data_IF_064632447584
#
_entry.id   IF_064632447584
#
_cell.length_a   1.000
_cell.length_b   1.000
_cell.length_c   1.000
_cell.angle_alpha   90.00
_cell.angle_beta   90.00
_cell.angle_gamma   90.00
#
_symmetry.space_group_name_H-M   'P 1'
#
loop_
_entity.id
_entity.type
_entity.pdbx_description
1 polymer ?
#
# COMPACT_ATOMS: atom_id res chain seq x y z
N UNK A 1 20.63 -31.15 26.22
CA UNK A 1 20.77 -30.65 25.20
C UNK A 1 20.77 -30.60 23.77
N UNK A 2 19.05 -29.63 23.46
CA UNK A 2 18.69 -29.22 22.20
C UNK A 2 19.03 -28.79 21.10
N UNK A 3 19.54 -28.71 20.00
CA UNK A 3 20.32 -28.70 18.61
C UNK A 3 19.27 -27.49 18.14
N UNK A 4 20.32 -26.00 18.27
CA UNK A 4 19.29 -25.13 17.36
C UNK A 4 19.72 -25.07 15.66
N UNK A 5 20.51 -25.54 15.96
CA UNK A 5 21.29 -26.09 14.15
C UNK A 5 20.80 -26.30 13.43
N UNK A 6 18.94 -25.54 13.16
CA UNK A 6 17.85 -26.44 11.90
C UNK A 6 17.99 -24.85 11.04
N UNK A 7 18.39 -23.55 11.37
CA UNK A 7 17.97 -22.36 10.87
C UNK A 7 19.16 -22.33 9.34
N UNK A 8 20.20 -22.50 9.22
CA UNK A 8 21.53 -22.38 8.37
C UNK A 8 20.59 -22.14 6.91
N UNK A 9 19.47 -22.89 7.03
CA UNK A 9 18.99 -23.10 5.62
C UNK A 9 17.98 -21.65 5.02
N UNK A 10 17.75 -21.07 6.04
CA UNK A 10 16.78 -20.04 6.22
C UNK A 10 17.41 -18.63 5.54
N UNK A 11 18.84 -18.14 5.45
CA UNK A 11 19.26 -16.78 5.57
C UNK A 11 19.51 -16.77 3.79
N UNK A 12 20.21 -17.65 3.51
CA UNK A 12 20.72 -17.41 1.97
C UNK A 12 19.40 -18.04 0.47
N UNK A 13 18.41 -18.90 1.55
CA UNK A 13 17.45 -18.34 0.97
C UNK A 13 16.63 -17.48 0.59
N UNK A 14 16.51 -16.83 1.97
CA UNK A 14 16.19 -15.63 1.66
C UNK A 14 16.55 -14.42 0.67
N UNK A 15 17.70 -14.16 0.94
CA UNK A 15 18.60 -13.28 0.46
C UNK A 15 18.55 -13.91 -1.34
N UNK A 16 18.49 -14.91 -1.81
CA UNK A 16 18.17 -15.43 -3.10
C UNK A 16 17.12 -14.96 -3.91
N UNK A 17 15.76 -15.16 -2.48
CA UNK A 17 14.74 -14.55 -3.04
C UNK A 17 14.21 -12.87 -3.03
N UNK A 18 14.90 -12.41 -2.29
CA UNK A 18 15.21 -11.18 -2.40
C UNK A 18 15.73 -10.52 -3.48
N UNK A 19 16.78 -11.23 -3.66
CA UNK A 19 17.44 -10.82 -5.23
C UNK A 19 16.56 -10.78 -6.40
N UNK A 20 16.46 -12.30 -6.40
CA UNK A 20 15.17 -12.72 -7.23
C UNK A 20 14.34 -11.68 -7.24
N UNK A 21 13.42 -11.34 -6.84
CA UNK A 21 12.39 -10.45 -6.50
C UNK A 21 12.52 -9.51 -7.20
N UNK A 22 13.54 -8.93 -6.81
CA UNK A 22 13.85 -7.30 -7.39
C UNK A 22 14.32 -7.51 -8.65
N UNK A 23 15.28 -8.59 -9.10
CA UNK A 23 15.67 -8.84 -10.27
C UNK A 23 14.99 -8.86 -11.16
N UNK A 24 13.57 -9.89 -11.30
CA UNK A 24 12.27 -9.80 -11.83
C UNK A 24 11.69 -8.58 -12.38
N UNK A 25 11.89 -7.88 -11.27
CA UNK A 25 11.40 -6.21 -11.75
C UNK A 25 11.91 -5.66 -11.57
N UNK A 26 13.34 -5.22 -12.07
CA UNK A 26 14.29 -4.67 -12.92
C UNK A 26 14.12 -4.14 -14.29
N UNK A 27 13.39 -2.70 -14.20
CA UNK A 27 13.07 -2.16 -15.84
C UNK A 27 14.43 -2.14 -16.82
N UNK A 28 15.56 -2.07 -16.10
CA UNK A 28 16.47 -2.39 -17.23
C UNK A 28 17.56 -3.98 -16.58
N UNK A 29 17.21 -5.01 -16.93
CA UNK A 29 18.33 -6.16 -16.90
C UNK A 29 19.53 -6.01 -17.06
N UNK A 30 20.18 -6.06 -16.14
CA UNK A 30 21.75 -5.91 -15.99
C UNK A 30 22.49 -4.93 -15.64
N UNK A 31 21.49 -3.98 -15.18
CA UNK A 31 22.29 -2.90 -14.57
C UNK A 31 22.11 -2.63 -13.06
N UNK A 32 23.45 -2.60 -12.72
CA UNK A 32 23.42 -2.58 -11.28
C UNK A 32 22.78 -1.60 -10.26
N UNK A 33 22.03 -0.81 -11.09
CA UNK A 33 20.93 -0.22 -10.41
C UNK A 33 19.45 -0.47 -10.91
N UNK A 34 18.16 -0.79 -9.53
CA UNK A 34 17.16 -1.47 -10.04
C UNK A 34 15.84 -0.17 -9.63
N UNK A 35 16.02 0.91 -10.68
CA UNK A 35 14.59 1.64 -10.03
C UNK A 35 13.41 1.47 -9.65
N UNK A 36 12.87 0.63 -10.08
CA UNK A 36 12.29 0.33 -9.26
C UNK A 36 11.84 -0.35 -7.92
N UNK A 37 12.99 -1.33 -7.69
CA UNK A 37 13.69 -0.92 -5.87
C UNK A 37 13.40 0.32 -5.39
N UNK A 38 14.26 0.93 -5.94
CA UNK A 38 14.52 2.57 -5.40
C UNK A 38 13.12 3.40 -4.96
N UNK A 39 12.44 3.32 -6.09
CA UNK A 39 11.04 3.92 -6.46
C UNK A 39 10.61 3.42 -4.95
N UNK A 40 10.40 1.92 -5.17
CA UNK A 40 9.58 1.24 -3.75
C UNK A 40 9.88 1.54 -2.39
N UNK A 41 11.33 1.59 -2.63
CA UNK A 41 11.95 1.85 -0.76
C UNK A 41 11.20 3.57 -0.82
N UNK A 42 11.14 4.37 -1.57
CA UNK A 42 10.44 5.80 -1.35
C UNK A 42 9.55 5.78 -0.61
N UNK A 43 8.74 5.59 -1.38
CA UNK A 43 7.58 5.10 -1.36
C UNK A 43 6.72 4.67 -0.04
N UNK A 44 7.73 3.69 0.55
CA UNK A 44 7.29 2.99 1.55
C UNK A 44 7.87 3.91 2.67
N UNK A 45 9.19 4.52 2.73
CA UNK A 45 9.39 5.44 3.94
C UNK A 45 8.27 6.48 3.78
N UNK A 46 7.77 7.16 2.80
CA UNK A 46 6.85 8.25 2.60
C UNK A 46 5.15 7.54 2.92
N UNK A 47 5.13 6.86 2.99
CA UNK A 47 3.60 5.80 3.38
C UNK A 47 4.00 5.46 5.18
N UNK A 48 5.31 5.35 5.68
CA UNK A 48 5.38 4.92 6.78
C UNK A 48 5.34 6.46 7.70
N UNK A 49 5.82 7.37 7.26
CA UNK A 49 5.71 9.41 7.52
C UNK A 49 4.67 9.30 7.47
N UNK A 50 3.42 9.06 6.61
CA UNK A 50 2.82 9.96 6.17
C UNK A 50 1.26 9.26 6.56
N UNK A 51 1.04 7.61 6.72
CA UNK A 51 -0.11 7.12 6.98
C UNK A 51 0.32 6.45 8.18
N UNK A 52 0.99 6.45 8.49
CA UNK A 52 1.55 5.32 9.86
C UNK A 52 1.00 5.88 11.18
N UNK A 53 0.24 5.58 12.21
CA UNK A 53 -0.52 5.92 13.36
C UNK A 53 0.65 5.20 14.49
N UNK A 54 1.43 5.76 15.22
CA UNK A 54 2.85 5.16 15.86
C UNK A 54 1.64 4.21 16.73
N UNK A 55 2.37 3.17 17.08
CA UNK A 55 1.59 2.45 18.10
C UNK A 55 1.09 1.58 17.47
N UNK A 56 -0.05 1.67 16.25
CA UNK A 56 -0.51 0.63 15.69
C UNK A 56 0.25 -0.14 14.08
N UNK A 57 0.02 -1.37 14.47
CA UNK A 57 0.53 -2.33 12.96
C UNK A 57 -0.31 -1.53 11.65
N UNK A 58 0.28 -1.63 10.49
CA UNK A 58 0.09 -1.18 9.72
C UNK A 58 -1.13 -1.82 9.59
N UNK A 59 -2.61 -0.92 9.30
CA UNK A 59 -3.92 -0.95 9.42
C UNK A 59 -4.37 -0.11 8.48
N UNK A 60 -3.76 0.94 7.91
CA UNK A 60 -3.64 2.06 7.04
C UNK A 60 -3.64 1.66 5.95
N UNK A 61 -4.93 1.21 4.87
CA UNK A 61 -4.87 1.02 3.77
C UNK A 61 -4.12 2.06 2.92
N UNK A 62 -4.53 3.24 3.00
CA UNK A 62 -3.65 3.99 2.27
C UNK A 62 -1.90 3.48 2.10
N UNK A 63 -1.95 3.67 3.00
CA UNK A 63 -0.41 3.17 3.10
C UNK A 63 -0.30 1.76 1.92
N UNK A 64 -0.78 0.63 1.86
CA UNK A 64 -0.88 -0.06 1.73
C UNK A 64 -1.20 0.03 -0.25
N UNK A 65 -1.44 1.09 -0.60
CA UNK A 65 -2.06 1.46 -2.24
C UNK A 65 -0.93 2.60 -2.47
N UNK A 66 -0.59 3.61 -1.56
CA UNK A 66 0.73 4.16 -1.91
C UNK A 66 1.85 3.40 -2.23
N UNK A 67 2.39 2.27 -1.31
CA UNK A 67 3.33 1.28 -1.36
C UNK A 67 3.22 1.02 -3.35
N UNK A 68 2.14 0.01 -3.60
CA UNK A 68 2.15 -0.29 -4.68
C UNK A 68 1.92 0.60 -6.13
N UNK A 69 0.88 1.45 -5.52
CA UNK A 69 0.46 2.31 -6.85
C UNK A 69 0.87 4.02 -7.05
N UNK A 70 1.96 3.83 -5.59
CA UNK A 70 2.72 5.38 -6.13
C UNK A 70 1.61 6.79 -5.39
N UNK A 71 1.79 7.69 -5.37
CA UNK A 71 1.30 9.31 -5.65
C UNK A 71 -0.26 9.05 -6.59
N UNK A 72 -1.40 9.22 -5.79
CA UNK A 72 -2.36 9.71 -6.67
C UNK A 72 -2.68 11.13 -7.49
N UNK A 73 -3.07 11.06 -8.69
CA UNK A 73 -2.85 11.98 -9.13
C UNK A 73 -4.14 13.13 -8.51
N UNK A 74 -4.94 12.72 -8.17
CA UNK A 74 -5.85 13.72 -7.27
C UNK A 74 -6.22 13.05 -5.90
N UNK A 75 -6.64 13.35 -4.95
CA UNK A 75 -6.90 14.09 -3.42
C UNK A 75 -7.88 14.55 -3.13
N UNK A 76 -9.06 13.77 -2.64
CA UNK A 76 -10.11 14.72 -2.54
C UNK A 76 -10.86 14.02 -0.78
N UNK A 77 -10.97 15.17 -0.42
CA UNK A 77 -11.69 14.63 1.02
C UNK A 77 -13.86 15.17 0.71
N UNK A 78 -14.53 14.14 0.80
CA UNK A 78 -15.60 14.54 0.50
C UNK A 78 -16.19 14.95 1.78
N UNK A 79 -17.03 15.86 1.92
CA UNK A 79 -17.21 16.25 3.20
C UNK A 79 -18.47 15.28 3.85
N UNK A 80 -18.37 14.99 4.92
CA UNK A 80 -18.91 13.64 6.10
C UNK A 80 -19.95 14.22 5.53
N UNK A 81 -21.04 13.38 5.36
CA UNK A 81 -22.39 13.66 5.74
C UNK A 81 -22.71 12.09 6.49
N UNK A 82 -23.33 12.42 7.76
CA UNK A 82 -24.07 11.09 8.39
C UNK A 82 -23.21 10.85 9.96
N UNK A 83 -23.39 11.45 11.38
CA UNK A 83 -22.86 11.47 12.17
C UNK A 83 -23.30 9.91 13.01
N UNK A 84 -22.01 9.08 13.14
CA UNK A 84 -22.44 7.59 13.94
C UNK A 84 -22.44 8.09 14.76
N UNK A 85 -24.53 7.61 14.55
CA UNK A 85 -25.17 7.95 16.10
C UNK A 85 -24.56 7.37 17.30
N UNK A 86 -24.08 6.36 17.16
CA UNK A 86 -23.48 5.81 18.72
C UNK A 86 -22.11 6.63 19.16
N UNK A 87 -21.66 7.03 18.42
CA UNK A 87 -20.35 7.89 19.08
C UNK A 87 -20.80 9.45 18.66
N UNK A 88 -21.60 9.66 18.00
CA UNK A 88 -21.72 10.95 17.24
C UNK A 88 -20.59 11.77 16.69
N UNK A 89 -19.36 10.80 15.70
CA UNK A 89 -18.11 10.87 14.93
C UNK A 89 -18.78 10.83 13.97
N UNK A 90 -18.83 12.03 12.79
CA UNK A 90 -18.81 11.68 11.21
C UNK A 90 -17.48 11.41 10.70
N UNK A 91 -17.66 10.09 10.41
CA UNK A 91 -16.40 9.58 9.30
C UNK A 91 -15.87 10.12 8.38
N UNK A 92 -14.46 10.19 8.55
CA UNK A 92 -13.54 11.01 7.44
C UNK A 92 -13.17 10.03 6.41
N UNK A 93 -13.63 10.54 5.35
CA UNK A 93 -13.51 10.25 3.79
C UNK A 93 -12.45 10.56 2.97
N UNK A 94 -11.47 9.82 2.28
CA UNK A 94 -10.60 10.03 0.83
C UNK A 94 -10.81 9.27 0.31
N UNK A 95 -10.97 10.57 -1.09
CA UNK A 95 -10.55 9.62 -2.19
C UNK A 95 -9.56 9.84 -3.26
N UNK A 96 -8.64 8.97 -3.52
CA UNK A 96 -7.74 8.72 -4.93
C UNK A 96 -8.32 8.68 -5.99
N UNK A 97 -7.54 9.54 -6.72
CA UNK A 97 -7.62 9.32 -7.73
C UNK A 97 -6.43 8.71 -9.01
N UNK A 98 -6.26 7.64 -9.32
CA UNK A 98 -5.52 7.26 -10.44
C UNK A 98 -5.75 7.60 -12.07
N UNK A 99 -5.13 8.69 -12.82
CA UNK A 99 -5.71 8.55 -14.17
C UNK A 99 -5.27 7.67 -14.78
N UNK A 100 -3.94 7.16 -14.88
CA UNK A 100 -3.60 6.24 -15.34
C UNK A 100 -2.65 5.07 -14.79
N UNK A 101 -2.60 3.94 -14.75
CA UNK A 101 -1.85 3.43 -13.72
C UNK A 101 -1.67 2.06 -14.74
N UNK A 102 -0.39 1.68 -14.79
CA UNK A 102 -0.16 0.53 -15.81
C UNK A 102 -0.34 -0.97 -14.49
N UNK A 103 -1.07 -1.48 -15.26
CA UNK A 103 -1.44 -2.89 -14.63
C UNK A 103 -2.82 -2.84 -13.67
N UNK A 104 -3.65 -1.31 -13.66
CA UNK A 104 -4.71 -1.23 -12.98
C UNK A 104 -5.73 -0.45 -13.99
N UNK A 105 -5.24 0.42 -14.73
CA UNK A 105 -6.64 1.05 -15.80
C UNK A 105 -6.30 1.94 -16.02
N UNK A 106 -7.52 2.82 -16.80
CA UNK A 106 -7.61 4.59 -16.84
C UNK A 106 -8.55 4.43 -15.45
N UNK A 107 -8.18 5.98 -15.26
CA UNK A 107 -9.50 6.71 -13.69
C UNK A 107 -9.48 5.87 -12.88
N UNK A 108 -8.65 5.26 -12.62
CA UNK A 108 -9.02 4.36 -10.93
C UNK A 108 -9.14 5.02 -10.12
N UNK A 109 -10.39 4.85 -9.23
CA UNK A 109 -10.83 5.36 -8.11
C UNK A 109 -10.57 4.86 -6.94
N UNK A 110 -10.24 5.08 -5.80
CA UNK A 110 -9.72 4.47 -4.44
C UNK A 110 -10.56 5.06 -3.47
N UNK A 111 -11.64 4.76 -2.83
CA UNK A 111 -12.18 5.37 -1.24
C UNK A 111 -11.51 4.82 -0.24
N UNK A 112 -11.41 5.69 1.13
CA UNK A 112 -11.03 5.17 2.08
C UNK A 112 -12.22 6.27 3.58
N UNK A 113 -12.48 4.92 4.26
CA UNK A 113 -12.85 5.60 5.34
C UNK A 113 -12.17 5.14 6.55
N UNK A 114 -12.16 6.15 7.24
CA UNK A 114 -12.20 6.12 9.03
C UNK A 114 -13.27 6.73 9.65
N UNK A 115 -14.50 5.46 10.19
CA UNK A 115 -15.32 5.55 10.81
C UNK A 115 -15.35 6.11 12.43
N UNK A 116 -14.20 5.94 12.98
CA UNK A 116 -13.74 6.57 14.17
C UNK A 116 -12.90 7.41 14.29
N UNK A 117 -12.50 8.46 13.40
CA UNK A 117 -11.78 9.45 13.25
C UNK A 117 -10.19 8.85 14.24
N UNK A 118 -9.94 7.74 14.47
CA UNK A 118 -8.79 7.79 14.93
C UNK A 118 -7.24 7.47 13.47
N UNK A 119 -7.63 7.95 12.59
CA UNK A 119 -6.52 8.21 11.23
C UNK A 119 -6.53 6.20 11.00
N UNK A 120 -7.12 5.42 11.74
CA UNK A 120 -7.51 3.88 10.68
C UNK A 120 -8.22 4.26 9.12
N UNK A 121 -7.83 4.55 8.49
CA UNK A 121 -8.24 4.67 7.00
C UNK A 121 -8.14 2.92 6.30
N UNK A 122 -9.67 2.70 5.95
CA UNK A 122 -10.01 1.42 5.65
C UNK A 122 -10.16 1.67 4.33
N UNK A 123 -10.01 0.48 3.11
CA UNK A 123 -10.46 1.07 1.78
C UNK A 123 -11.97 0.53 1.51
N UNK A 124 -12.88 1.29 0.96
CA UNK A 124 -14.23 0.54 0.92
C UNK A 124 -14.52 0.43 -0.87
N UNK A 125 -13.86 0.95 -1.49
CA UNK A 125 -13.62 0.15 -2.79
C UNK A 125 -12.47 -1.34 -3.10
N UNK A 126 -13.49 -2.41 -3.32
CA UNK A 126 -13.07 -3.26 -3.14
C UNK A 126 -11.60 -3.79 -4.14
N UNK A 127 -10.58 -3.85 -3.55
CA UNK A 127 -9.29 -3.81 -3.87
C UNK A 127 -9.25 -4.48 -4.77
N UNK A 128 -9.74 -5.86 -4.83
CA UNK A 128 -10.15 -7.04 -6.42
C UNK A 128 -10.47 -6.02 -7.73
N UNK A 129 -11.44 -5.28 -7.23
CA UNK A 129 -11.85 -4.42 -8.80
C UNK A 129 -11.15 -3.47 -9.29
N UNK A 130 -10.07 -3.28 -8.60
CA UNK A 130 -8.91 -2.33 -8.97
C UNK A 130 -7.67 -3.41 -9.62
N UNK A 131 -8.00 -4.64 -9.64
CA UNK A 131 -7.61 -5.92 -10.72
C UNK A 131 -9.08 -5.41 -11.77
N UNK A 132 -8.75 -6.05 -12.81
CA UNK A 132 -10.00 -5.95 -13.62
C UNK A 132 -10.49 -7.16 -14.05
N UNK A 133 -12.20 -6.82 -13.99
CA UNK A 133 -12.56 -8.55 -14.61
C UNK A 133 -11.45 -8.95 -15.57
N UNK A 134 -11.29 -10.12 -15.70
CA UNK A 134 -10.81 -10.24 -16.86
C UNK A 134 -11.96 -11.04 -17.59
N UNK A 135 -12.23 -10.42 -18.59
CA UNK A 135 -13.41 -10.97 -19.71
C UNK A 135 -12.89 -10.56 -20.85
#
# INVERSE_FOLDING_TARGET
>A
EQSWAANVKTDKDCDQFIKDFWERRNPNPGSPQNKFKEQYYRRVAYATEHFHYPGSAPRDDRARIYVGYGPPDRIETPASSGGNPTTGASPTKERWTYKFTDGIGDNVTVEFIDPSNSGEYRVVTDPESLRRPTG
#
